data_IF_205630362738
#
_entry.id   IF_205630362738
#
_cell.length_a   1.000
_cell.length_b   1.000
_cell.length_c   1.000
_cell.angle_alpha   90.00
_cell.angle_beta   90.00
_cell.angle_gamma   90.00
#
_symmetry.space_group_name_H-M   'P 1'
#
loop_
_entity.id
_entity.type
_entity.pdbx_description
1 polymer ?
#
# COMPACT_ATOMS: atom_id res chain seq x y z
N UNK A 1 11.43 1.85 21.24
CA UNK A 1 9.96 2.16 21.02
C UNK A 1 9.41 1.08 19.53
N UNK A 2 7.78 1.25 19.23
CA UNK A 2 7.64 -0.01 18.20
C UNK A 2 7.94 1.04 17.26
N UNK A 3 8.47 0.12 15.66
CA UNK A 3 8.78 1.41 14.50
C UNK A 3 7.37 1.43 13.48
N UNK A 4 6.40 0.66 14.28
CA UNK A 4 4.68 0.96 13.64
C UNK A 4 4.37 2.28 14.63
N UNK A 5 4.73 2.88 15.83
CA UNK A 5 4.15 4.10 16.39
C UNK A 5 5.37 4.98 16.49
N UNK A 6 6.49 4.39 15.99
CA UNK A 6 7.21 5.87 15.54
C UNK A 6 6.89 6.04 13.89
N UNK A 7 6.42 5.48 12.86
CA UNK A 7 5.60 5.62 12.01
C UNK A 7 4.88 6.21 11.69
N UNK A 8 3.48 5.94 12.58
CA UNK A 8 2.14 6.73 12.54
C UNK A 8 2.63 7.96 13.43
N UNK A 9 3.27 8.26 14.48
CA UNK A 9 3.50 9.65 15.18
C UNK A 9 4.01 10.73 13.84
N UNK A 10 5.27 9.72 13.07
CA UNK A 10 6.21 10.72 12.29
C UNK A 10 4.84 11.20 11.37
N UNK A 11 3.89 10.38 10.62
CA UNK A 11 3.41 10.68 9.49
C UNK A 11 1.92 11.98 10.07
N UNK A 12 1.43 11.29 11.89
CA UNK A 12 0.48 12.09 11.81
C UNK A 12 1.15 13.74 12.40
N UNK A 13 2.29 14.03 12.63
CA UNK A 13 2.51 15.28 12.87
C UNK A 13 2.72 15.87 11.20
N UNK A 14 3.64 15.73 10.34
CA UNK A 14 3.88 15.82 8.97
C UNK A 14 2.93 15.75 8.13
N UNK A 15 1.67 15.11 8.38
CA UNK A 15 0.48 15.40 7.52
C UNK A 15 -0.38 16.15 7.96
N UNK A 16 -0.90 16.17 9.63
CA UNK A 16 -1.06 17.12 10.46
C UNK A 16 -0.51 18.63 10.02
N UNK A 17 0.30 18.62 9.86
CA UNK A 17 1.13 20.08 9.97
C UNK A 17 0.90 20.22 8.31
N UNK A 18 0.39 19.38 7.46
CA UNK A 18 0.47 20.12 5.88
C UNK A 18 -1.05 20.40 5.79
N UNK A 19 -2.23 19.35 6.56
CA UNK A 19 -3.57 19.59 6.70
C UNK A 19 -3.71 21.07 7.34
N UNK A 20 -2.89 21.89 7.81
CA UNK A 20 -2.88 23.21 9.07
C UNK A 20 -2.38 24.03 7.85
N UNK A 21 -2.03 23.83 6.46
CA UNK A 21 -1.28 24.84 6.10
C UNK A 21 -0.21 25.12 5.68
N UNK A 22 0.78 24.59 6.38
CA UNK A 22 2.24 24.17 6.55
C UNK A 22 3.09 23.23 5.73
N UNK A 23 3.36 23.67 4.27
CA UNK A 23 3.69 22.93 3.24
C UNK A 23 5.00 22.92 3.19
N UNK A 24 5.96 23.22 3.75
CA UNK A 24 7.27 22.97 4.02
C UNK A 24 7.39 21.64 4.05
N UNK A 25 7.77 20.72 3.36
CA UNK A 25 8.29 19.16 3.40
C UNK A 25 9.66 18.88 4.62
N UNK A 26 8.88 18.12 5.68
CA UNK A 26 10.19 17.54 6.44
C UNK A 26 11.58 17.16 5.47
N UNK A 27 12.61 17.14 5.85
CA UNK A 27 14.12 17.35 5.11
C UNK A 27 13.98 15.54 4.56
N UNK A 28 13.67 14.73 5.37
CA UNK A 28 13.07 12.96 4.82
C UNK A 28 12.61 13.24 3.72
N UNK A 29 11.01 13.95 3.84
CA UNK A 29 10.11 14.04 2.50
C UNK A 29 10.40 14.51 1.90
N UNK A 30 11.01 15.78 1.74
CA UNK A 30 12.00 16.17 0.02
C UNK A 30 13.08 14.99 -0.10
N UNK A 31 13.42 14.34 0.44
CA UNK A 31 14.78 13.26 0.41
C UNK A 31 13.92 12.49 -0.68
N UNK A 32 12.22 11.58 0.08
CA UNK A 32 11.58 10.92 -0.75
C UNK A 32 10.97 11.37 -1.53
N UNK A 33 10.26 12.72 -2.09
CA UNK A 33 10.18 13.20 -3.28
C UNK A 33 10.87 13.32 -4.23
N UNK A 34 12.42 13.56 -3.75
CA UNK A 34 13.49 13.21 -4.81
C UNK A 34 13.93 12.05 -5.77
N UNK A 35 12.82 10.50 -4.92
CA UNK A 35 12.94 9.34 -5.47
C UNK A 35 12.53 9.02 -6.69
N UNK A 36 11.77 9.87 -7.00
CA UNK A 36 10.78 9.96 -8.03
C UNK A 36 10.74 11.06 -9.41
N UNK A 37 10.72 11.18 -10.77
CA UNK A 37 10.89 11.84 -11.16
C UNK A 37 10.03 11.84 -12.53
N UNK A 38 8.99 11.31 -12.22
CA UNK A 38 7.95 10.99 -13.46
C UNK A 38 7.30 12.28 -14.25
N UNK A 39 7.05 12.24 -15.70
CA UNK A 39 6.45 13.35 -16.35
C UNK A 39 4.80 13.10 -17.02
N UNK A 40 3.98 14.34 -17.47
CA UNK A 40 3.26 14.18 -17.68
C UNK A 40 2.05 13.79 -16.88
N UNK A 41 1.69 12.12 -16.95
CA UNK A 41 0.38 11.45 -16.00
C UNK A 41 1.34 11.54 -15.02
N UNK A 42 2.76 11.29 -14.95
CA UNK A 42 3.50 10.80 -13.59
C UNK A 42 4.08 12.36 -12.94
N UNK A 43 3.56 13.24 -12.88
CA UNK A 43 3.94 14.59 -12.43
C UNK A 43 3.50 14.01 -11.31
N UNK A 44 4.37 14.61 -10.27
CA UNK A 44 4.06 14.57 -8.50
C UNK A 44 2.68 15.62 -8.66
N UNK A 45 1.77 15.39 -7.80
CA UNK A 45 0.45 16.61 -7.21
C UNK A 45 0.72 16.53 -6.12
N UNK A 46 1.62 18.18 -5.62
CA UNK A 46 1.47 18.61 -4.46
C UNK A 46 0.15 19.46 -3.76
N UNK A 47 -0.67 19.46 -4.57
CA UNK A 47 -1.93 19.88 -4.12
C UNK A 47 -2.70 19.05 -3.03
N UNK A 48 -2.43 17.90 -2.87
CA UNK A 48 -3.57 17.33 -2.11
C UNK A 48 -2.40 16.63 -1.75
N UNK A 49 -2.89 16.10 0.19
CA UNK A 49 -2.12 15.43 1.42
C UNK A 49 -1.36 14.57 0.68
N UNK A 50 0.09 13.58 1.23
CA UNK A 50 0.26 12.43 1.31
C UNK A 50 -0.23 11.71 1.63
N UNK A 51 -0.15 10.56 1.30
CA UNK A 51 -0.86 9.33 1.81
C UNK A 51 0.21 7.51 1.64
N UNK A 52 1.30 7.55 2.92
CA UNK A 52 2.17 6.84 2.86
C UNK A 52 0.96 5.79 3.08
N UNK A 53 -0.02 5.22 3.93
CA UNK A 53 -0.40 4.29 4.11
C UNK A 53 -2.41 4.01 4.13
N UNK A 54 -2.78 3.09 3.95
CA UNK A 54 -4.42 2.64 4.32
C UNK A 54 -4.67 1.95 5.37
N UNK A 55 -5.27 1.91 6.43
CA UNK A 55 -5.19 0.99 7.67
C UNK A 55 -4.84 0.58 8.43
N UNK A 56 -4.71 -0.31 9.36
CA UNK A 56 -4.30 -0.38 11.02
C UNK A 56 -2.68 -0.51 11.21
N UNK A 57 -2.29 0.36 10.66
CA UNK A 57 -0.85 0.18 10.95
C UNK A 57 -0.20 -0.52 12.36
N UNK A 58 -0.77 0.68 12.99
CA UNK A 58 -0.04 0.50 14.71
C UNK A 58 -1.22 -0.09 15.66
N UNK A 59 -2.45 -1.11 14.94
CA UNK A 59 -3.47 -1.44 15.81
C UNK A 59 -2.93 -2.30 16.60
N UNK A 60 -3.56 -2.95 17.62
CA UNK A 60 -2.63 -3.98 18.66
C UNK A 60 -2.72 -5.43 18.04
N UNK A 61 -4.07 -5.27 16.42
CA UNK A 61 -4.19 -7.04 16.24
C UNK A 61 -3.34 -6.76 15.00
N UNK A 62 -2.83 -7.91 14.36
CA UNK A 62 -1.85 -8.20 13.06
C UNK A 62 -3.16 -7.96 12.01
N UNK A 63 -3.20 -6.67 10.86
CA UNK A 63 -3.91 -7.08 9.68
C UNK A 63 -4.11 -8.05 9.39
N UNK A 64 -5.29 -8.63 8.63
CA UNK A 64 -5.34 -9.61 7.77
C UNK A 64 -4.41 -9.54 6.52
N UNK A 65 -4.39 -8.75 5.88
CA UNK A 65 -3.56 -8.85 4.81
C UNK A 65 -2.62 -7.74 4.68
N UNK A 66 -1.71 -7.95 4.23
CA UNK A 66 -0.18 -6.40 4.53
C UNK A 66 -0.09 -5.93 2.98
N UNK A 67 -0.22 -5.01 2.01
CA UNK A 67 -0.11 -5.18 0.59
C UNK A 67 0.54 -3.69 0.52
N UNK A 68 1.90 -3.87 -0.52
CA UNK A 68 2.52 -2.58 -1.11
C UNK A 68 1.87 -2.16 -2.48
N UNK A 69 1.50 -1.10 -2.20
CA UNK A 69 1.60 0.01 -3.32
C UNK A 69 3.22 0.71 -3.61
N UNK A 70 2.85 0.97 -4.97
CA UNK A 70 3.83 1.85 -5.69
C UNK A 70 3.68 3.28 -5.20
N UNK A 71 2.22 3.87 -5.56
CA UNK A 71 1.90 5.17 -4.77
C UNK A 71 0.51 5.11 -4.72
N UNK A 72 -0.33 6.69 -3.55
CA UNK A 72 -1.47 6.51 -3.66
C UNK A 72 -2.48 6.84 -4.82
N UNK A 73 -1.68 6.41 -6.12
CA UNK A 73 -2.21 6.61 -7.34
C UNK A 73 -2.99 8.26 -7.92
N UNK A 74 -3.78 8.26 -8.65
CA UNK A 74 -4.69 9.75 -9.11
C UNK A 74 -4.81 10.22 -8.12
N UNK A 75 -4.68 11.76 -7.82
CA UNK A 75 -5.09 12.98 -7.00
C UNK A 75 -6.68 12.81 -6.52
N UNK A 76 -7.41 12.98 -5.64
CA UNK A 76 -8.72 13.59 -5.58
C UNK A 76 -8.70 14.64 -4.70
N UNK A 77 -8.61 15.60 -5.59
CA UNK A 77 -8.83 17.11 -5.13
C UNK A 77 -10.02 17.31 -3.97
N UNK A 78 -10.90 17.01 -4.45
CA UNK A 78 -12.35 17.21 -3.40
C UNK A 78 -12.05 16.29 -1.93
N UNK A 79 -11.59 15.49 -2.25
CA UNK A 79 -11.31 14.58 -0.88
C UNK A 79 -9.64 14.85 0.11
N UNK A 80 -8.52 15.17 -0.80
CA UNK A 80 -7.12 15.51 -0.76
C UNK A 80 -6.82 16.36 -0.34
N UNK A 81 -7.50 17.42 -1.08
CA UNK A 81 -6.77 18.62 -1.47
C UNK A 81 -7.15 19.93 0.15
N UNK A 82 -6.78 20.74 -0.64
CA UNK A 82 -6.28 21.65 1.22
C UNK A 82 -7.83 21.69 1.60
N UNK A 83 -9.04 22.04 0.85
CA UNK A 83 -10.33 22.02 2.08
C UNK A 83 -11.31 20.83 1.53
N UNK A 84 -10.63 19.74 1.13
CA UNK A 84 -10.89 18.67 0.97
C UNK A 84 -11.83 17.76 2.23
N UNK A 85 -12.54 16.88 2.23
CA UNK A 85 -13.07 15.74 3.12
C UNK A 85 -12.78 15.36 3.99
N UNK A 86 -11.46 14.49 3.48
CA UNK A 86 -10.38 13.98 4.27
C UNK A 86 -9.64 14.24 5.00
N UNK A 87 -8.86 16.09 4.09
CA UNK A 87 -8.08 16.91 4.69
C UNK A 87 -8.65 17.27 6.03
N UNK A 88 -10.09 17.81 6.08
CA UNK A 88 -10.72 18.47 7.02
C UNK A 88 -11.05 17.24 8.26
N UNK A 89 -11.00 15.75 8.26
CA UNK A 89 -11.19 14.48 8.99
C UNK A 89 -10.21 14.80 9.89
N UNK A 90 -8.87 14.45 9.41
CA UNK A 90 -7.42 14.30 9.39
C UNK A 90 -7.34 15.64 10.44
N UNK A 91 -7.68 16.90 9.74
CA UNK A 91 -7.55 18.54 11.16
C UNK A 91 -8.43 17.97 12.32
N UNK A 92 -9.55 17.32 12.55
CA UNK A 92 -10.71 16.88 13.34
C UNK A 92 -10.00 15.80 14.37
N UNK A 93 -9.01 14.91 14.25
CA UNK A 93 -8.50 13.40 14.60
C UNK A 93 -7.09 13.89 14.64
N UNK A 94 -6.33 12.72 13.78
CA UNK A 94 -5.00 12.30 13.12
C UNK A 94 -4.62 12.16 11.84
N UNK A 95 -3.77 12.01 11.12
CA UNK A 95 -3.79 11.02 9.92
C UNK A 95 -4.05 9.70 9.83
N UNK A 96 -3.67 8.82 10.89
CA UNK A 96 -3.72 7.11 11.73
C UNK A 96 -4.81 7.24 12.10
N UNK A 97 -5.69 7.75 12.17
CA UNK A 97 -7.06 7.60 12.96
C UNK A 97 -7.84 7.88 11.77
N UNK A 98 -7.82 8.63 10.94
CA UNK A 98 -8.41 8.98 9.15
C UNK A 98 -7.94 7.41 8.54
N UNK A 99 -6.74 7.64 8.42
CA UNK A 99 -6.15 6.18 7.54
C UNK A 99 -7.00 4.72 8.12
N UNK A 100 -7.16 4.53 9.37
CA UNK A 100 -7.63 3.42 10.12
C UNK A 100 -9.19 3.08 9.93
N UNK A 101 -9.91 4.18 9.37
CA UNK A 101 -11.11 3.60 9.49
C UNK A 101 -11.82 3.41 8.17
N UNK A 102 -10.75 3.16 6.63
CA UNK A 102 -11.59 2.81 5.45
C UNK A 102 -12.06 3.40 4.87
N UNK A 103 -11.29 5.09 4.28
CA UNK A 103 -12.20 6.25 4.02
C UNK A 103 -12.42 6.34 2.85
N UNK A 104 -11.98 5.13 1.94
CA UNK A 104 -12.10 5.12 0.49
C UNK A 104 -13.54 4.09 0.37
N UNK A 105 -13.88 3.49 0.81
CA UNK A 105 -15.24 2.72 1.88
C UNK A 105 -16.18 3.24 2.30
N UNK A 106 -15.99 4.40 2.08
CA UNK A 106 -17.28 5.30 3.27
C UNK A 106 -18.41 5.90 2.25
N UNK A 107 -19.46 6.11 3.20
CA UNK A 107 -20.19 6.55 2.53
C UNK A 107 -19.89 8.20 1.46
N UNK A 108 -18.61 8.74 1.91
CA UNK A 108 -18.42 10.02 1.38
C UNK A 108 -17.97 10.22 0.14
N UNK A 109 -17.40 8.59 -0.38
CA UNK A 109 -16.15 8.38 -1.37
C UNK A 109 -17.37 7.63 -2.18
N UNK A 110 -18.12 6.91 -1.82
CA UNK A 110 -19.17 5.84 -3.03
C UNK A 110 -20.10 6.34 -3.36
N UNK A 111 -20.87 7.87 -2.99
CA UNK A 111 -21.73 8.45 -3.03
C UNK A 111 -21.00 9.52 -4.07
N UNK A 112 -19.53 9.24 -4.26
CA UNK A 112 -19.53 10.63 -5.47
C UNK A 112 -18.84 9.89 -6.39
N UNK A 113 -18.24 8.42 -6.24
CA UNK A 113 -17.40 8.05 -6.93
C UNK A 113 -18.32 6.79 -7.27
N UNK A 114 -19.29 6.03 -6.70
CA UNK A 114 -19.89 4.58 -6.78
C UNK A 114 -19.09 3.96 -5.85
N UNK A 115 -19.15 2.34 -5.61
CA UNK A 115 -18.44 1.14 -5.17
C UNK A 115 -17.26 1.45 -5.71
N UNK A 116 -16.27 1.54 -4.91
CA UNK A 116 -14.97 1.43 -4.94
C UNK A 116 -14.28 0.15 -5.17
N UNK A 117 -13.98 -0.32 -6.55
CA UNK A 117 -13.46 -1.40 -7.14
C UNK A 117 -12.40 -2.07 -6.83
N UNK A 118 -11.07 -0.68 -6.72
CA UNK A 118 -10.30 -1.14 -5.92
C UNK A 118 -10.09 -1.69 -4.66
N UNK A 119 -10.41 -1.42 -4.04
CA UNK A 119 -10.74 -1.91 -2.04
C UNK A 119 -11.34 -2.73 -2.41
N UNK A 120 -11.97 -3.09 -3.01
CA UNK A 120 -13.33 -4.31 -2.85
C UNK A 120 -12.73 -5.89 -3.76
N UNK A 121 -11.96 -5.69 -4.75
CA UNK A 121 -11.12 -6.80 -5.29
C UNK A 121 -10.18 -6.97 -4.22
N UNK A 122 -9.39 -6.38 -3.62
CA UNK A 122 -8.37 -6.70 -2.78
C UNK A 122 -9.22 -7.13 -1.43
N UNK A 123 -10.14 -6.96 -0.98
CA UNK A 123 -11.33 -7.21 -0.11
C UNK A 123 -11.33 -8.38 -0.16
N UNK A 124 -12.12 -9.18 -1.20
CA UNK A 124 -12.68 -10.36 -1.80
C UNK A 124 -11.41 -11.11 -1.91
N UNK A 125 -9.63 -10.90 -2.19
CA UNK A 125 -8.89 -11.82 -1.78
C UNK A 125 -8.18 -11.95 -0.95
N UNK A 126 -8.42 -11.01 0.26
CA UNK A 126 -8.10 -11.02 1.68
C UNK A 126 -8.91 -12.38 2.05
N UNK A 127 -10.21 -12.18 2.17
CA UNK A 127 -11.15 -13.14 2.21
C UNK A 127 -11.09 -14.68 1.77
N UNK A 128 -11.21 -14.50 0.53
CA UNK A 128 -10.77 -16.03 -0.10
C UNK A 128 -9.07 -16.78 0.31
N UNK A 129 -8.11 -15.95 0.16
CA UNK A 129 -6.97 -16.24 1.02
C UNK A 129 -7.11 -17.01 2.21
N UNK A 130 -7.95 -16.45 3.15
CA UNK A 130 -7.71 -16.82 4.53
C UNK A 130 -9.19 -17.80 5.13
N UNK A 131 -9.82 -17.91 3.40
CA UNK A 131 -11.14 -18.35 3.54
C UNK A 131 -12.03 -17.99 4.83
N UNK A 132 -12.12 -16.48 4.87
CA UNK A 132 -13.04 -16.47 5.76
C UNK A 132 -13.80 -14.89 5.34
N UNK A 133 -15.17 -14.76 5.21
CA UNK A 133 -15.57 -13.96 5.10
C UNK A 133 -16.45 -12.91 5.74
N UNK A 134 -15.91 -13.25 7.13
CA UNK A 134 -15.55 -12.07 7.84
C UNK A 134 -14.87 -11.00 7.98
N UNK A 135 -13.89 -10.83 7.40
CA UNK A 135 -12.63 -9.89 7.29
C UNK A 135 -13.32 -9.19 7.16
N UNK A 136 -12.79 -7.66 7.89
CA UNK A 136 -13.34 -6.31 7.11
C UNK A 136 -12.73 -5.50 6.37
N UNK A 137 -13.13 -4.23 5.81
CA UNK A 137 -11.98 -3.43 4.76
C UNK A 137 -10.86 -2.99 5.81
N UNK A 138 -11.22 -2.74 7.20
CA UNK A 138 -10.76 -1.88 8.26
C UNK A 138 -9.71 -3.21 8.28
N UNK A 139 -9.43 -4.10 8.28
CA UNK A 139 -8.30 -5.06 8.51
C UNK A 139 -7.22 -5.12 7.67
N UNK A 140 -7.34 -4.66 5.87
CA UNK A 140 -6.56 -4.51 5.18
C UNK A 140 -5.46 -3.61 5.52
N UNK A 141 -4.57 -3.56 5.44
CA UNK A 141 -2.91 -2.87 5.27
C UNK A 141 -2.29 -2.66 4.36
N UNK A 142 -2.56 -1.51 3.07
CA UNK A 142 -1.76 -0.83 2.27
C UNK A 142 -0.78 0.18 2.49
N UNK A 143 0.74 -0.34 2.34
CA UNK A 143 1.48 0.80 2.48
C UNK A 143 2.51 1.13 0.90
N UNK A 144 2.57 2.43 0.43
CA UNK A 144 2.96 2.92 -0.32
C UNK A 144 4.81 3.01 -0.66
N UNK A 145 4.58 2.68 -1.68
CA UNK A 145 6.88 3.10 -1.52
C UNK A 145 6.70 4.22 -1.84
N UNK A 146 6.23 5.34 -2.45
CA UNK A 146 6.20 6.85 -2.57
C UNK A 146 4.77 7.28 -2.37
N UNK A 147 5.18 7.98 -0.68
CA UNK A 147 3.76 8.47 -0.30
C UNK A 147 2.86 9.98 -1.32
N UNK A 148 3.55 9.76 -2.42
CA UNK A 148 2.84 11.11 -3.07
C UNK A 148 2.01 11.02 -4.64
N UNK A 149 0.99 11.67 -4.23
CA UNK A 149 0.11 11.18 -5.60
C UNK A 149 0.76 11.85 -6.93
N UNK A 150 0.11 11.16 -8.24
CA UNK A 150 0.42 11.15 -9.41
C UNK A 150 -0.59 10.14 -10.23
N UNK A 151 -1.14 10.73 -11.15
CA UNK A 151 -2.03 10.08 -12.12
C UNK A 151 -1.77 9.08 -12.89
N UNK A 152 -0.46 8.45 -12.67
CA UNK A 152 0.25 7.10 -13.37
C UNK A 152 1.55 6.93 -12.87
N UNK A 153 2.32 5.97 -12.61
CA UNK A 153 3.70 5.92 -12.45
C UNK A 153 4.20 5.67 -13.32
N UNK A 154 5.21 6.63 -14.01
CA UNK A 154 5.80 6.78 -15.97
C UNK A 154 7.44 6.75 -15.30
N UNK A 155 7.74 6.56 -13.60
CA UNK A 155 9.40 6.64 -13.87
C UNK A 155 9.72 5.29 -12.66
N UNK A 156 10.99 5.16 -12.48
CA UNK A 156 11.06 4.33 -11.18
C UNK A 156 10.89 5.06 -10.17
N UNK A 157 10.52 4.38 -9.18
CA UNK A 157 10.72 4.85 -7.23
C UNK A 157 11.20 3.80 -6.83
N UNK A 158 12.51 5.17 -6.35
CA UNK A 158 13.85 4.33 -5.44
C UNK A 158 13.88 5.27 -4.40
N UNK A 159 13.53 5.07 -3.58
CA UNK A 159 13.18 5.67 -1.88
C UNK A 159 14.79 5.90 -0.75
N UNK A 160 15.22 6.15 -0.28
CA UNK A 160 16.06 6.09 0.40
C UNK A 160 15.93 4.96 1.20
N UNK A 161 17.26 4.54 1.35
CA UNK A 161 17.17 2.95 1.98
C UNK A 161 16.93 3.17 3.35
N UNK A 162 17.51 4.38 4.11
CA UNK A 162 16.65 5.00 5.34
C UNK A 162 15.46 4.95 5.53
N UNK A 163 14.96 5.39 4.92
CA UNK A 163 13.43 6.09 4.42
C UNK A 163 12.38 4.36 3.94
N UNK A 164 13.18 3.87 3.66
CA UNK A 164 12.11 2.75 2.97
C UNK A 164 12.13 1.59 4.25
N UNK A 165 13.56 1.38 4.89
CA UNK A 165 13.59 0.51 6.10
C UNK A 165 12.53 1.02 7.48
N UNK A 166 12.86 2.42 7.72
CA UNK A 166 12.77 3.32 8.96
C UNK A 166 10.59 3.09 8.62
N UNK A 167 10.17 3.64 7.36
CA UNK A 167 8.39 3.80 7.06
C UNK A 167 7.93 2.39 6.64
N UNK A 168 9.05 1.57 5.91
CA UNK A 168 7.86 0.58 5.18
C UNK A 168 8.62 -0.76 6.01
N UNK A 169 9.51 -1.10 5.70
CA UNK A 169 10.23 -2.97 6.79
C UNK A 169 10.41 -2.71 8.00
N UNK A 170 10.89 -2.06 8.65
CA UNK A 170 10.88 -1.88 10.06
C UNK A 170 9.07 -2.38 10.54
N UNK A 171 8.28 -1.70 9.95
CA UNK A 171 6.65 -1.35 10.44
C UNK A 171 6.28 -2.69 10.63
N UNK A 172 6.73 -3.25 8.88
CA UNK A 172 5.72 -4.57 8.62
C UNK A 172 6.28 -5.49 9.19
N UNK A 173 8.00 -5.65 9.70
CA UNK A 173 8.63 -6.97 10.23
C UNK A 173 8.08 -7.03 11.54
N UNK A 174 7.41 -5.90 12.25
CA UNK A 174 6.59 -6.50 13.56
C UNK A 174 5.35 -6.82 13.23
N UNK A 175 4.90 -6.95 12.31
CA UNK A 175 3.63 -7.19 11.72
C UNK A 175 3.34 -8.90 11.77
N UNK A 176 2.77 -10.09 12.28
CA UNK A 176 2.84 -11.52 12.39
C UNK A 176 2.14 -11.89 10.99
N UNK A 177 2.75 -11.51 9.96
CA UNK A 177 2.17 -11.96 8.32
C UNK A 177 3.18 -12.37 7.48
N UNK A 178 3.22 -13.89 7.40
CA UNK A 178 4.64 -14.28 6.79
C UNK A 178 4.47 -13.76 5.11
N UNK A 179 3.81 -13.13 4.95
CA UNK A 179 3.18 -13.33 3.16
C UNK A 179 3.01 -11.92 3.13
N UNK A 180 3.51 -10.55 2.30
CA UNK A 180 3.14 -9.25 2.15
C UNK A 180 2.87 -9.29 0.46
N UNK A 181 1.67 -8.76 0.26
CA UNK A 181 1.42 -8.70 -1.15
C UNK A 181 1.44 -7.58 -2.12
N UNK A 182 1.84 -7.62 -3.17
CA UNK A 182 2.16 -6.74 -4.37
C UNK A 182 1.75 -7.14 -5.42
N UNK A 183 0.67 -6.40 -6.59
CA UNK A 183 0.41 -6.76 -7.48
C UNK A 183 1.01 -5.85 -8.75
N UNK A 184 1.12 -6.82 -9.81
CA UNK A 184 1.37 -6.10 -11.29
C UNK A 184 3.01 -5.77 -11.53
N UNK A 185 3.39 -6.26 -12.74
CA UNK A 185 4.62 -5.91 -13.30
C UNK A 185 5.12 -5.18 -12.91
N UNK A 186 5.08 -3.81 -12.61
CA UNK A 186 5.80 -2.80 -11.95
C UNK A 186 6.65 -3.06 -10.16
N UNK A 187 6.07 -4.03 -10.00
CA UNK A 187 6.83 -4.58 -8.32
C UNK A 187 7.83 -4.93 -8.50
N UNK A 188 7.74 -5.94 -9.79
CA UNK A 188 9.04 -6.61 -9.99
C UNK A 188 9.91 -6.01 -10.13
N UNK A 189 10.30 -4.73 -10.95
CA UNK A 189 11.18 -3.57 -11.14
C UNK A 189 11.55 -3.24 -10.37
N UNK A 190 10.65 -2.94 -9.23
CA UNK A 190 10.16 -2.34 -7.90
C UNK A 190 11.57 -2.97 -6.79
N UNK A 191 10.81 -4.50 -6.49
CA UNK A 191 11.86 -5.35 -5.52
C UNK A 191 13.13 -5.77 -6.27
N UNK A 192 13.61 -5.71 -7.23
CA UNK A 192 14.79 -5.87 -8.11
C UNK A 192 15.92 -4.60 -7.93
N UNK A 193 15.39 -3.27 -7.80
CA UNK A 193 15.80 -2.03 -7.62
C UNK A 193 16.14 -1.89 -6.04
N UNK A 194 15.36 -2.61 -5.12
CA UNK A 194 15.29 -2.21 -3.61
C UNK A 194 15.84 -3.49 -3.29
N UNK A 195 16.51 -3.97 -4.10
CA UNK A 195 17.72 -5.32 -3.53
C UNK A 195 17.43 -6.38 -2.77
N UNK A 196 15.69 -7.16 -2.74
CA UNK A 196 15.42 -7.74 -2.15
C UNK A 196 15.74 -9.13 -2.52
N UNK A 197 17.09 -9.00 -2.69
CA UNK A 197 18.03 -10.33 -3.43
C UNK A 197 16.99 -10.99 -4.52
N UNK A 198 17.57 -12.48 -4.87
CA UNK A 198 16.97 -13.22 -6.17
C UNK A 198 15.57 -13.70 -5.76
N UNK A 199 14.59 -13.02 -6.64
CA UNK A 199 13.10 -13.82 -6.58
C UNK A 199 13.21 -15.60 -7.06
N UNK A 200 12.20 -16.06 -6.51
CA UNK A 200 12.17 -17.23 -7.14
C UNK A 200 10.72 -17.23 -7.37
N UNK A 201 10.03 -17.94 -8.52
CA UNK A 201 8.50 -18.42 -9.41
C UNK A 201 8.14 -19.64 -8.28
N UNK A 202 7.08 -18.72 -7.77
CA UNK A 202 5.98 -19.91 -6.65
C UNK A 202 5.80 -20.69 -7.83
N UNK A 203 5.65 -22.25 -7.91
CA UNK A 203 5.10 -22.93 -8.64
C UNK A 203 3.44 -23.11 -7.87
N UNK A 204 2.61 -22.71 -9.30
CA UNK A 204 0.96 -21.88 -8.82
C UNK A 204 0.14 -22.40 -9.63
N UNK A 205 -0.93 -23.73 -9.67
CA UNK A 205 -1.53 -24.34 -10.46
C UNK A 205 -2.64 -23.28 -11.10
N UNK A 206 -2.15 -22.21 -11.86
CA UNK A 206 -3.11 -20.88 -12.19
C UNK A 206 -4.17 -21.66 -13.41
N UNK A 207 -5.14 -21.14 -13.04
CA UNK A 207 -6.06 -21.04 -14.49
C UNK A 207 -6.38 -19.95 -15.76
N UNK A 208 -5.77 -18.80 -14.89
CA UNK A 208 -5.57 -18.13 -15.58
C UNK A 208 -3.52 -18.03 -16.43
N UNK A 209 -3.07 -18.57 -17.51
CA UNK A 209 -2.54 -18.51 -18.40
C UNK A 209 -1.37 -17.59 -18.07
N UNK A 210 -1.64 -16.22 -18.19
CA UNK A 210 -0.65 -15.54 -18.04
C UNK A 210 -0.13 -15.04 -16.71
N UNK A 211 -0.91 -15.64 -15.43
CA UNK A 211 -0.77 -15.05 -14.47
C UNK A 211 0.85 -15.66 -13.98
N UNK A 212 1.59 -15.03 -12.94
CA UNK A 212 2.67 -15.86 -12.40
C UNK A 212 2.78 -15.40 -10.85
N UNK A 213 3.41 -15.94 -10.00
CA UNK A 213 3.65 -15.39 -8.74
C UNK A 213 5.46 -15.46 -7.84
N UNK A 214 6.27 -14.24 -8.28
CA UNK A 214 7.40 -14.22 -7.74
C UNK A 214 7.50 -13.84 -5.84
N UNK A 215 7.87 -14.55 -5.72
CA UNK A 215 8.14 -14.56 -4.45
C UNK A 215 10.05 -13.79 -4.08
N UNK A 216 10.04 -13.02 -3.20
CA UNK A 216 11.64 -12.15 -2.47
C UNK A 216 11.14 -12.02 -1.02
N UNK A 217 12.85 -12.90 -0.42
CA UNK A 217 12.73 -12.79 0.65
C UNK A 217 12.78 -10.85 1.31
N UNK A 218 11.85 -10.52 2.26
CA UNK A 218 11.90 -9.92 2.80
C UNK A 218 13.19 -9.48 4.31
N UNK A 219 12.80 -10.39 5.47
CA UNK A 219 13.53 -11.21 6.06
C UNK A 219 13.23 -12.47 6.72
N UNK A 220 13.57 -12.96 7.52
CA UNK A 220 13.52 -13.99 7.91
C UNK A 220 12.11 -14.84 7.65
N UNK A 221 11.42 -14.04 8.58
CA UNK A 221 9.86 -14.53 8.85
C UNK A 221 8.79 -13.98 7.60
N UNK A 222 9.50 -13.03 6.98
CA UNK A 222 8.27 -12.62 6.14
C UNK A 222 8.99 -12.49 4.44
N UNK A 223 8.15 -12.37 3.23
CA UNK A 223 8.11 -12.64 2.20
C UNK A 223 7.50 -11.58 1.38
N UNK A 224 7.36 -11.37 0.00
CA UNK A 224 7.04 -10.45 -0.62
C UNK A 224 6.57 -11.27 -2.00
N UNK A 225 5.13 -11.55 -2.02
CA UNK A 225 4.67 -12.22 -2.94
C UNK A 225 4.01 -11.05 -4.30
N UNK A 226 4.89 -11.51 -5.25
CA UNK A 226 4.38 -10.03 -6.22
C UNK A 226 3.79 -10.97 -7.32
N UNK A 227 2.48 -10.66 -7.30
CA UNK A 227 1.62 -11.39 -8.06
C UNK A 227 1.37 -10.95 -9.70
N UNK A 228 1.31 -11.20 -10.69
CA UNK A 228 1.39 -10.11 -11.98
C UNK A 228 0.29 -11.00 -13.58
N UNK A 229 0.00 -10.48 -14.01
CA UNK A 229 -0.60 -10.91 -15.03
C UNK A 229 -0.83 -10.28 -16.11
N UNK A 230 -0.76 -10.87 -17.56
CA UNK A 230 -0.96 -9.60 -18.61
C UNK A 230 -2.12 -8.74 -18.46
N UNK A 231 -2.07 -6.94 -18.73
CA UNK A 231 -2.93 -6.57 -19.07
C UNK A 231 -3.59 -6.04 -17.49
N UNK A 232 -3.46 -6.12 -16.14
CA UNK A 232 -4.05 -6.04 -14.88
C UNK A 232 -2.89 -6.26 -13.94
N UNK A 233 -3.28 -5.49 -12.81
CA UNK A 233 -2.15 -5.34 -12.07
C UNK A 233 -3.61 -5.17 -10.65
N UNK A 234 -4.31 -6.26 -10.31
CA UNK A 234 -5.09 -6.35 -9.36
C UNK A 234 -4.81 -7.70 -8.78
N UNK A 235 -5.39 -8.17 -8.00
CA UNK A 235 -5.27 -9.52 -7.03
C UNK A 235 -6.09 -10.48 -7.60
N UNK A 236 -5.76 -12.00 -7.96
CA UNK A 236 -6.50 -13.23 -8.38
C UNK A 236 -7.87 -13.03 -8.06
N UNK A 237 -8.60 -13.76 -8.77
CA UNK A 237 -9.93 -14.27 -9.02
C UNK A 237 -10.40 -15.56 -7.81
N UNK A 238 -11.16 -15.96 -8.13
CA UNK A 238 -11.24 -17.01 -6.70
C UNK A 238 -10.66 -18.35 -7.30
N UNK A 239 -10.85 -19.47 -8.13
CA UNK A 239 -10.22 -20.11 -8.61
C UNK A 239 -8.47 -20.22 -8.03
N UNK A 240 -8.03 -18.75 -8.65
CA UNK A 240 -6.33 -18.58 -8.60
C UNK A 240 -5.84 -18.42 -7.16
N UNK A 241 -6.96 -17.81 -6.80
CA UNK A 241 -6.79 -17.20 -5.42
C UNK A 241 -6.50 -18.14 -4.15
N UNK A 242 -7.24 -19.40 -4.66
CA UNK A 242 -7.33 -20.64 -3.60
C UNK A 242 -5.77 -21.41 -3.99
N UNK A 243 -5.93 -21.30 -5.25
CA UNK A 243 -4.62 -22.17 -5.93
C UNK A 243 -3.29 -21.31 -4.97
N UNK A 244 -3.37 -20.52 -4.80
CA UNK A 244 -2.24 -19.41 -4.41
C UNK A 244 -2.09 -19.87 -2.93
N UNK A 245 -3.45 -19.91 -2.12
CA UNK A 245 -3.58 -19.99 -0.77
C UNK A 245 -2.70 -21.39 -0.92
N UNK A 246 -2.91 -22.25 -1.77
CA UNK A 246 -2.25 -23.41 -1.27
C UNK A 246 -0.96 -23.95 -1.84
N UNK A 247 -0.41 -23.30 -2.77
CA UNK A 247 0.69 -22.93 -2.90
C UNK A 247 2.01 -22.21 -1.60
N UNK A 248 1.08 -20.65 -1.09
CA UNK A 248 1.95 -20.92 0.11
C UNK A 248 1.99 -21.18 1.26
N UNK A 249 0.89 -22.40 1.98
CA UNK A 249 1.05 -23.43 2.77
C UNK A 249 1.86 -24.56 2.95
N UNK A 250 2.07 -24.69 1.38
CA UNK A 250 3.52 -25.37 1.24
C UNK A 250 4.49 -24.98 1.66
N UNK A 251 4.80 -23.50 1.77
CA UNK A 251 6.24 -23.11 1.56
C UNK A 251 5.98 -22.57 3.42
N UNK A 252 5.20 -22.53 4.12
CA UNK A 252 5.23 -22.00 5.25
C UNK A 252 5.15 -22.88 6.39
#
# INVERSE_FOLDING_TARGET
>A
MSSRLAAVEFWDREIGRWVRGNHRLHPDLERWRGAYAGRGAGTVDMTVMPEPYIGPLAAKNTPALVMLGLNPGAPAPKFQGMQGIYTRRVRETSYGDWAKSGPYTDAAWEETHGRNRYHQSRLSFARRLHSDDSIPAQELLYIELYPFHSKSVTAAITPPADLLSRFILDPISELETPFIFAFGKPWLKAATKLGFGDGYQLPVDWTTASRTALVFPLNRDQRLVVVTQLGYAGPPGGTDTEALAAALRVQA
#
